data_IF_167471491346
#
_entry.id   IF_167471491346
#
_cell.length_a   1.000
_cell.length_b   1.000
_cell.length_c   1.000
_cell.angle_alpha   90.00
_cell.angle_beta   90.00
_cell.angle_gamma   90.00
#
_symmetry.space_group_name_H-M   'P 1'
#
loop_
_entity.id
_entity.type
_entity.pdbx_description
1 polymer ?
#
# COMPACT_ATOMS: atom_id res chain seq x y z
N UNK A 1 4.79 12.10 5.69
CA UNK A 1 3.65 12.12 4.32
C UNK A 1 2.56 12.35 5.19
N UNK A 2 1.96 13.48 4.63
CA UNK A 2 -0.07 13.62 4.73
C UNK A 2 -0.73 12.75 3.92
N UNK A 3 -2.00 12.30 4.38
CA UNK A 3 -2.74 11.49 3.69
C UNK A 3 -4.36 12.24 4.05
N UNK A 4 -4.98 12.41 3.12
CA UNK A 4 -6.33 12.86 2.31
C UNK A 4 -7.37 11.73 3.54
N UNK A 5 -8.01 13.39 4.34
CA UNK A 5 -9.10 11.97 5.08
C UNK A 5 -10.05 12.97 4.89
N UNK A 6 -11.33 13.01 4.13
CA UNK A 6 -12.89 13.21 4.43
C UNK A 6 -12.75 14.00 5.70
N UNK A 7 -13.46 15.16 5.78
CA UNK A 7 -13.92 15.96 6.77
C UNK A 7 -15.21 15.02 7.17
N UNK A 8 -15.02 14.97 8.81
CA UNK A 8 -16.25 14.39 9.46
C UNK A 8 -15.91 12.96 9.63
N UNK A 9 -14.84 12.52 9.06
CA UNK A 9 -14.84 10.87 8.51
C UNK A 9 -15.11 10.26 9.51
N UNK A 10 -15.50 8.88 9.74
CA UNK A 10 -15.89 8.08 10.69
C UNK A 10 -16.08 6.25 10.13
N UNK A 11 -15.60 5.76 10.97
CA UNK A 11 -15.29 4.23 10.40
C UNK A 11 -15.97 3.22 11.63
N UNK A 12 -16.84 2.78 11.76
CA UNK A 12 -17.87 1.71 12.03
C UNK A 12 -17.30 0.61 11.97
N UNK A 13 -17.39 -0.17 13.22
CA UNK A 13 -16.81 -1.80 12.98
C UNK A 13 -17.67 -2.21 14.01
N UNK A 14 -18.28 -3.08 13.99
CA UNK A 14 -19.09 -4.01 15.40
C UNK A 14 -20.20 -3.11 15.58
N UNK A 15 -20.72 -2.06 15.95
CA UNK A 15 -21.44 -0.69 16.39
C UNK A 15 -20.25 0.00 17.28
N UNK A 16 -19.32 0.15 16.96
CA UNK A 16 -18.36 1.21 18.08
C UNK A 16 -17.39 1.87 16.45
N UNK A 17 -17.02 2.90 16.54
CA UNK A 17 -16.66 4.12 15.83
C UNK A 17 -14.95 3.76 16.33
N UNK A 18 -14.46 2.95 15.24
CA UNK A 18 -12.83 2.59 15.55
C UNK A 18 -12.01 3.27 14.23
N UNK A 19 -12.19 4.67 14.00
CA UNK A 19 -11.40 5.18 13.44
C UNK A 19 -12.36 6.64 12.91
N UNK A 20 -11.76 7.95 13.08
CA UNK A 20 -12.63 8.97 12.77
C UNK A 20 -11.54 10.63 12.26
N UNK A 21 -12.26 10.66 12.19
CA UNK A 21 -10.79 12.71 11.77
C UNK A 21 -11.57 13.60 12.65
N UNK A 22 -10.49 13.95 13.38
CA UNK A 22 -10.29 15.20 14.37
C UNK A 22 -9.48 16.41 13.64
N UNK A 23 -9.55 16.97 13.69
CA UNK A 23 -8.52 18.17 13.22
C UNK A 23 -7.65 18.08 11.91
N UNK A 24 -8.36 17.64 10.94
CA UNK A 24 -7.31 17.12 10.02
C UNK A 24 -6.58 15.90 10.25
N UNK A 25 -6.57 15.17 11.28
CA UNK A 25 -6.09 14.10 11.80
C UNK A 25 -6.78 12.78 11.84
N UNK A 26 -6.34 12.03 10.88
CA UNK A 26 -7.23 10.29 11.25
C UNK A 26 -6.89 9.77 12.64
N UNK A 27 -7.40 9.87 13.85
CA UNK A 27 -7.80 9.24 14.86
C UNK A 27 -7.98 7.43 14.83
N UNK A 28 -7.50 6.46 14.86
CA UNK A 28 -7.01 5.27 15.03
C UNK A 28 -7.35 5.05 16.16
N UNK A 29 -8.53 3.82 16.77
CA UNK A 29 -8.41 2.85 17.90
C UNK A 29 -7.65 1.63 17.73
N UNK A 30 -6.41 1.71 18.62
CA UNK A 30 -5.62 0.68 18.64
C UNK A 30 -6.55 -1.00 18.66
N UNK A 31 -5.63 -1.66 17.60
CA UNK A 31 -6.32 -3.43 17.89
C UNK A 31 -7.70 -3.21 17.33
N UNK A 32 -8.83 -2.53 17.00
CA UNK A 32 -10.24 -2.82 16.51
C UNK A 32 -10.57 -3.02 14.96
N UNK A 33 -9.43 -2.19 14.36
CA UNK A 33 -9.59 -2.81 13.02
C UNK A 33 -8.01 -2.88 12.04
N UNK A 34 -8.49 -3.34 10.59
CA UNK A 34 -7.41 -3.20 9.67
C UNK A 34 -7.19 -1.93 9.24
N UNK A 35 -5.57 -1.70 9.29
CA UNK A 35 -5.84 -0.47 8.87
C UNK A 35 -5.91 -0.47 7.28
N UNK A 36 -5.52 -1.59 6.56
CA UNK A 36 -6.54 -1.37 4.95
C UNK A 36 -7.70 -1.28 4.84
N UNK A 37 -8.62 -1.62 5.86
CA UNK A 37 -9.77 -1.86 5.61
C UNK A 37 -10.25 0.05 6.00
N UNK A 38 -9.68 0.61 6.11
CA UNK A 38 -9.88 1.87 6.93
C UNK A 38 -9.95 2.51 5.55
N UNK A 39 -7.89 2.66 5.34
CA UNK A 39 -8.12 2.80 3.48
C UNK A 39 -8.67 2.84 2.44
N UNK A 40 -9.36 1.57 2.52
CA UNK A 40 -9.97 1.65 1.06
C UNK A 40 -11.77 2.41 1.49
N UNK A 41 -12.17 2.32 2.39
CA UNK A 41 -13.13 3.38 2.36
C UNK A 41 -12.88 4.78 2.59
N UNK A 42 -11.67 4.92 3.26
CA UNK A 42 -11.06 6.64 2.96
C UNK A 42 -11.18 6.79 1.48
N UNK A 43 -10.43 6.01 0.57
CA UNK A 43 -10.07 6.34 -0.70
C UNK A 43 -11.62 6.14 -1.25
N UNK A 44 -12.63 5.17 -1.75
CA UNK A 44 -13.71 5.25 -1.33
C UNK A 44 -14.85 6.54 -1.50
N UNK A 45 -14.75 6.79 -0.50
CA UNK A 45 -15.20 8.43 -0.23
C UNK A 45 -14.79 9.61 -0.83
N UNK A 46 -13.06 9.61 -1.10
CA UNK A 46 -12.54 10.64 -1.91
C UNK A 46 -12.76 10.80 -2.98
N UNK A 47 -12.82 9.64 -3.77
CA UNK A 47 -12.43 9.18 -4.91
C UNK A 47 -14.14 8.53 -5.64
N UNK A 48 -14.71 8.21 -4.75
CA UNK A 48 -16.17 7.84 -5.35
C UNK A 48 -15.71 6.05 -5.68
N UNK A 49 -17.03 5.31 -6.19
CA UNK A 49 -17.18 4.05 -6.65
C UNK A 49 -17.89 3.81 -7.83
N UNK A 50 -18.16 4.77 -8.77
CA UNK A 50 -18.87 4.68 -9.99
C UNK A 50 -18.00 4.97 -11.43
N UNK A 51 -17.20 5.42 -11.29
CA UNK A 51 -16.34 5.74 -12.50
C UNK A 51 -14.74 5.23 -12.22
N UNK A 52 -14.58 4.41 -13.75
CA UNK A 52 -12.95 3.60 -13.81
C UNK A 52 -12.10 5.27 -13.93
N UNK A 53 -10.80 5.51 -13.01
CA UNK A 53 -10.04 6.09 -13.50
C UNK A 53 -9.21 6.34 -14.64
N UNK A 54 -9.45 4.65 -15.13
CA UNK A 54 -8.12 4.57 -16.28
C UNK A 54 -8.89 4.90 -17.48
N UNK A 55 -9.81 4.76 -17.73
CA UNK A 55 -10.75 4.83 -19.13
C UNK A 55 -12.15 5.35 -18.87
N UNK A 56 -12.65 6.09 -17.67
CA UNK A 56 -13.35 6.70 -17.74
C UNK A 56 -14.77 6.15 -17.65
N UNK A 57 -15.05 5.42 -17.97
CA UNK A 57 -16.06 4.80 -18.04
C UNK A 57 -17.05 4.37 -16.79
N UNK A 58 -18.10 4.58 -16.87
CA UNK A 58 -18.80 4.02 -15.67
C UNK A 58 -19.25 2.71 -15.17
N UNK A 59 -19.03 2.66 -14.03
CA UNK A 59 -18.81 0.82 -13.33
C UNK A 59 -19.71 0.83 -12.32
N UNK A 60 -20.45 -0.35 -12.34
CA UNK A 60 -21.51 -0.53 -11.28
C UNK A 60 -20.63 -0.76 -10.16
N UNK A 61 -21.14 -0.04 -8.73
CA UNK A 61 -20.23 -0.11 -7.34
C UNK A 61 -20.30 -2.12 -7.46
N UNK A 62 -20.85 -2.93 -7.46
CA UNK A 62 -20.42 -4.06 -7.47
C UNK A 62 -19.09 -4.78 -7.70
N UNK A 63 -18.55 -3.85 -9.54
CA UNK A 63 -17.67 -3.86 -10.51
C UNK A 63 -16.75 -3.71 -10.14
N UNK A 64 -16.65 -2.28 -9.50
CA UNK A 64 -15.57 -1.72 -9.54
C UNK A 64 -14.43 -1.97 -8.04
N UNK A 65 -13.15 -1.92 -8.57
CA UNK A 65 -12.21 -2.08 -7.52
C UNK A 65 -11.25 -1.15 -7.14
N UNK A 66 -10.36 -1.20 -6.28
CA UNK A 66 -9.18 -0.23 -6.02
C UNK A 66 -7.87 -0.90 -6.57
N UNK A 67 -7.21 0.16 -7.35
CA UNK A 67 -6.38 -0.78 -7.84
C UNK A 67 -4.96 0.39 -7.16
N UNK A 68 -3.99 -0.05 -7.10
CA UNK A 68 -2.58 0.53 -6.62
C UNK A 68 -1.77 1.22 -7.64
N UNK A 69 -1.40 2.38 -7.73
CA UNK A 69 -1.14 3.34 -8.78
C UNK A 69 0.32 3.24 -8.94
N UNK A 70 1.03 3.05 -7.86
CA UNK A 70 2.41 2.27 -7.50
C UNK A 70 1.93 0.67 -7.14
N UNK A 71 2.12 -0.18 -8.01
CA UNK A 71 1.93 -1.74 -7.45
C UNK A 71 2.52 -1.83 -6.30
N UNK A 72 2.38 -3.14 -5.39
CA UNK A 72 2.82 -2.96 -4.04
C UNK A 72 3.62 -4.13 -4.68
N UNK A 73 3.73 -5.30 -5.58
CA UNK A 73 4.97 -5.50 -5.95
C UNK A 73 6.02 -5.00 -6.00
N UNK A 74 6.02 -3.58 -6.41
CA UNK A 74 7.13 -2.92 -6.13
C UNK A 74 7.37 -1.38 -5.01
N UNK A 75 6.66 -1.99 -4.00
CA UNK A 75 6.74 -1.17 -2.85
C UNK A 75 5.16 -0.32 -2.41
N UNK A 76 4.65 -0.22 -3.56
CA UNK A 76 3.26 0.48 -3.05
C UNK A 76 2.82 0.53 -2.41
N UNK A 77 1.98 1.54 -0.93
CA UNK A 77 1.41 1.37 -0.13
C UNK A 77 -0.01 1.48 -0.42
N UNK A 78 -0.55 1.15 1.03
CA UNK A 78 -2.04 0.80 0.67
C UNK A 78 -2.74 2.18 1.53
N UNK A 79 -2.25 3.71 0.91
CA UNK A 79 -3.06 4.40 1.29
C UNK A 79 -4.02 5.17 0.25
N UNK A 80 -4.87 6.36 0.44
CA UNK A 80 -5.51 6.95 -0.15
C UNK A 80 -5.10 7.42 -1.95
N UNK A 81 -3.77 8.33 -1.36
CA UNK A 81 -2.96 8.70 -2.69
C UNK A 81 -2.61 7.90 -3.79
N UNK A 82 -1.65 6.24 -2.59
CA UNK A 82 -1.66 5.85 -4.34
C UNK A 82 -2.93 4.50 -4.59
N UNK A 83 -4.29 4.66 -4.44
CA UNK A 83 -5.18 3.85 -4.72
C UNK A 83 -6.46 4.83 -5.63
N UNK A 84 -7.04 4.10 -6.74
CA UNK A 84 -7.67 4.64 -7.25
C UNK A 84 -9.02 3.95 -7.77
N UNK A 85 -10.10 4.18 -7.75
CA UNK A 85 -11.34 3.39 -8.52
C UNK A 85 -10.63 3.25 -10.27
N UNK A 86 -11.10 1.49 -10.29
CA UNK A 86 -10.46 1.23 -11.38
C UNK A 86 -11.46 -0.25 -11.52
N UNK A 87 -12.34 -0.70 -12.99
CA UNK A 87 -12.72 -1.72 -13.25
C UNK A 87 -11.80 -2.48 -13.45
N UNK A 88 -12.53 -4.16 -13.41
CA UNK A 88 -12.07 -4.98 -13.44
C UNK A 88 -10.86 -5.13 -14.51
N UNK A 89 -10.85 -4.55 -16.01
CA UNK A 89 -10.23 -4.51 -17.19
C UNK A 89 -8.92 -3.98 -17.16
N UNK A 90 -9.61 -2.60 -16.87
CA UNK A 90 -8.09 -1.79 -16.74
C UNK A 90 -7.03 -2.21 -15.50
N UNK A 91 -7.87 -2.45 -14.33
CA UNK A 91 -6.88 -3.39 -13.37
C UNK A 91 -6.30 -4.14 -13.73
N UNK A 92 -6.59 -5.43 -14.38
CA UNK A 92 -6.23 -6.42 -14.65
C UNK A 92 -4.90 -6.43 -16.14
N UNK A 93 -5.38 -4.91 -16.83
CA UNK A 93 -4.55 -5.06 -17.96
C UNK A 93 -3.21 -4.01 -17.35
N UNK A 94 -3.10 -3.48 -16.09
CA UNK A 94 -2.26 -2.45 -15.58
C UNK A 94 -1.24 -3.45 -14.84
N UNK A 95 -2.17 -4.72 -14.17
CA UNK A 95 -0.79 -5.67 -13.42
C UNK A 95 -0.25 -4.62 -12.73
N UNK A 96 1.42 -5.17 -12.74
CA UNK A 96 2.17 -4.48 -11.70
C UNK A 96 3.12 -3.29 -12.73
N UNK A 97 2.46 -3.13 -13.88
CA UNK A 97 2.76 -1.49 -14.21
C UNK A 97 2.98 -0.51 -13.66
N UNK A 98 4.58 0.28 -13.68
CA UNK A 98 4.39 1.29 -12.90
C UNK A 98 3.54 3.01 -13.66
N UNK A 99 2.80 3.53 -13.43
CA UNK A 99 2.14 4.98 -13.56
C UNK A 99 2.25 5.13 -14.78
N UNK A 100 4.14 5.50 -15.49
CA UNK A 100 4.62 5.90 -16.25
C UNK A 100 4.91 4.72 -17.72
N UNK A 101 4.67 3.24 -17.40
CA UNK A 101 4.37 2.04 -18.07
C UNK A 101 2.76 2.31 -18.49
N UNK A 102 1.98 1.91 -17.42
CA UNK A 102 1.14 2.12 -18.14
C UNK A 102 0.25 3.27 -19.09
N UNK A 103 0.78 4.38 -18.76
CA UNK A 103 0.15 5.48 -19.47
C UNK A 103 1.10 5.38 -20.99
N UNK A 104 2.45 4.68 -21.08
CA UNK A 104 3.14 4.60 -22.08
C UNK A 104 2.18 3.37 -23.03
N UNK A 105 1.85 1.95 -22.21
CA UNK A 105 0.32 1.36 -22.70
C UNK A 105 -0.43 1.83 -23.13
N UNK A 106 -1.24 2.43 -22.48
CA UNK A 106 -2.53 3.67 -22.94
C UNK A 106 -2.16 3.97 -24.11
N UNK A 107 -1.23 4.97 -24.14
CA UNK A 107 -0.97 5.70 -25.72
C UNK A 107 -0.75 4.77 -26.78
N UNK A 108 -0.61 3.53 -26.57
CA UNK A 108 -0.40 2.68 -27.57
C UNK A 108 -1.81 2.38 -28.43
N UNK A 109 -2.18 2.96 -30.01
CA UNK A 109 -3.26 2.78 -30.82
C UNK A 109 -3.14 1.48 -31.04
N UNK A 110 -2.20 0.48 -31.61
CA UNK A 110 -2.54 -0.22 -32.58
C UNK A 110 -2.37 -1.25 -31.26
N UNK A 111 -3.00 -2.48 -31.33
CA UNK A 111 -3.27 -3.81 -30.66
C UNK A 111 -1.70 -4.61 -30.95
N UNK A 112 -1.36 -4.52 -31.98
CA UNK A 112 0.27 -5.61 -31.98
C UNK A 112 1.41 -5.03 -31.33
N UNK A 113 1.16 -3.83 -31.37
CA UNK A 113 2.02 -2.80 -30.15
C UNK A 113 2.36 -2.68 -28.92
N UNK A 114 0.54 -2.81 -28.32
CA UNK A 114 0.34 -3.08 -27.16
C UNK A 114 0.61 -4.80 -26.87
N UNK A 115 0.37 -5.21 -27.80
CA UNK A 115 1.25 -7.21 -27.20
C UNK A 115 2.40 -7.34 -27.14
N UNK A 116 3.32 -7.03 -28.61
CA UNK A 116 4.62 -6.79 -28.22
C UNK A 116 4.88 -5.59 -26.86
N UNK A 117 4.41 -4.23 -26.25
CA UNK A 117 4.92 -4.06 -25.08
C UNK A 117 4.52 -4.80 -23.80
N UNK A 118 3.51 -5.22 -23.77
CA UNK A 118 3.41 -6.42 -23.16
C UNK A 118 4.07 -8.06 -22.79
N UNK A 119 4.28 -8.26 -23.97
CA UNK A 119 5.77 -9.25 -24.14
C UNK A 119 6.92 -8.64 -23.09
N UNK A 120 7.40 -7.70 -23.83
CA UNK A 120 8.89 -7.20 -23.33
C UNK A 120 8.56 -6.75 -21.59
N UNK A 121 7.68 -6.27 -21.21
CA UNK A 121 7.04 -6.22 -19.93
C UNK A 121 7.59 -7.13 -18.90
N UNK A 122 6.61 -8.44 -19.45
CA UNK A 122 6.54 -9.85 -18.87
C UNK A 122 7.98 -10.43 -18.47
N UNK A 123 8.82 -10.64 -19.87
CA UNK A 123 10.42 -10.43 -20.11
C UNK A 123 11.41 -9.58 -18.90
N UNK A 124 10.57 -8.38 -18.36
CA UNK A 124 11.57 -7.67 -17.76
C UNK A 124 10.96 -7.65 -16.00
N UNK A 125 9.43 -7.86 -16.16
CA UNK A 125 8.97 -7.78 -14.73
C UNK A 125 9.70 -8.81 -13.78
N UNK A 126 10.16 -9.42 -14.02
CA UNK A 126 11.12 -10.63 -13.01
C UNK A 126 12.33 -9.42 -11.91
N UNK A 127 12.92 -8.72 -13.05
CA UNK A 127 14.38 -7.71 -12.46
C UNK A 127 13.35 -6.43 -11.84
N UNK A 128 12.19 -5.96 -12.15
CA UNK A 128 11.90 -4.71 -11.46
C UNK A 128 11.54 -4.97 -10.09
N UNK A 129 10.69 -6.50 -9.45
CA UNK A 129 10.43 -6.56 -8.26
C UNK A 129 11.54 -6.67 -7.45
N UNK A 130 13.40 -6.82 -7.70
CA UNK A 130 13.68 -7.26 -7.21
C UNK A 130 15.28 -6.56 -6.10
N UNK A 131 14.96 -5.21 -6.59
CA UNK A 131 15.72 -4.19 -6.13
C UNK A 131 15.62 -2.75 -5.81
N UNK A 132 14.42 -2.53 -6.23
CA UNK A 132 14.08 -1.11 -6.11
C UNK A 132 12.66 -0.52 -5.78
N UNK A 133 12.44 -0.21 -4.37
CA UNK A 133 10.97 0.43 -4.17
C UNK A 133 10.66 1.76 -5.40
N UNK A 134 9.88 1.54 -6.21
CA UNK A 134 9.60 2.14 -7.01
C UNK A 134 8.50 3.42 -6.39
N UNK A 135 8.53 4.34 -5.42
CA UNK A 135 7.40 5.44 -5.51
C UNK A 135 8.44 6.75 -5.35
N UNK A 136 7.17 7.84 -5.11
CA UNK A 136 7.49 8.94 -5.00
C UNK A 136 8.82 9.39 -4.12
N UNK A 137 9.72 10.83 -4.75
CA UNK A 137 10.82 11.06 -3.46
C UNK A 137 10.10 11.89 -2.36
N UNK A 138 10.25 11.58 -1.50
CA UNK A 138 10.04 12.10 -0.34
C UNK A 138 8.95 11.11 0.55
N UNK A 139 8.16 9.99 0.15
CA UNK A 139 7.68 8.97 1.28
C UNK A 139 8.21 8.41 1.38
N UNK A 140 9.49 8.08 1.34
CA UNK A 140 10.14 6.73 2.03
C UNK A 140 11.41 7.60 3.20
N UNK A 141 11.77 7.20 4.60
CA UNK A 141 12.21 7.74 5.21
C UNK A 141 13.49 6.44 5.90
N UNK A 142 14.10 6.19 6.38
CA UNK A 142 14.92 5.01 7.37
C UNK A 142 14.35 5.56 8.55
N UNK A 143 13.70 5.02 9.22
CA UNK A 143 13.77 4.33 11.03
C UNK A 143 13.90 3.73 11.57
N UNK A 144 15.12 3.87 12.41
CA UNK A 144 15.23 3.05 13.79
C UNK A 144 14.51 1.71 13.97
N UNK A 145 14.42 0.36 14.45
CA UNK A 145 13.58 -0.24 14.62
C UNK A 145 13.39 -0.61 16.43
N UNK A 146 14.48 0.32 16.93
CA UNK A 146 14.04 0.78 17.94
C UNK A 146 12.74 1.64 18.91
N UNK A 147 12.33 1.96 17.28
CA UNK A 147 11.71 3.53 17.60
C UNK A 147 10.22 2.92 17.07
N UNK A 148 10.63 2.11 16.58
CA UNK A 148 9.28 1.38 15.96
C UNK A 148 7.97 -0.01 17.49
N UNK A 149 6.79 1.13 17.48
CA UNK A 149 6.13 1.03 18.31
C UNK A 149 4.97 -0.62 17.50
N UNK A 150 5.00 -1.30 18.48
CA UNK A 150 4.61 -2.88 17.52
C UNK A 150 3.50 -3.07 19.20
N UNK A 151 2.38 -3.86 18.41
CA UNK A 151 1.36 -4.81 19.61
C UNK A 151 1.43 -6.34 19.27
N UNK A 152 2.21 -6.93 18.35
CA UNK A 152 2.35 -8.51 18.36
C UNK A 152 3.64 -9.00 19.33
N UNK A 153 2.92 -10.54 19.34
CA UNK A 153 3.93 -11.28 19.68
C UNK A 153 5.01 -11.37 18.80
N UNK A 154 6.45 -11.28 19.30
CA UNK A 154 7.47 -11.41 18.55
C UNK A 154 8.28 -12.63 18.51
N UNK A 155 7.45 -13.35 18.91
CA UNK A 155 7.85 -14.96 18.59
C UNK A 155 7.29 -15.64 17.79
N UNK A 156 5.85 -15.57 17.20
CA UNK A 156 5.91 -16.47 16.11
C UNK A 156 6.14 -16.37 14.50
N UNK A 157 7.07 -17.30 14.53
CA UNK A 157 8.05 -16.96 13.08
C UNK A 157 7.89 -18.18 12.55
N UNK A 158 6.59 -19.25 12.69
CA UNK A 158 5.98 -20.19 11.88
C UNK A 158 5.71 -20.01 11.29
N UNK A 159 5.00 -18.71 10.82
CA UNK A 159 3.89 -18.50 10.04
C UNK A 159 4.14 -18.27 8.21
N UNK A 160 3.70 -18.79 7.37
CA UNK A 160 3.95 -18.95 5.88
C UNK A 160 3.98 -17.25 5.91
N UNK A 161 3.46 -16.02 6.15
CA UNK A 161 3.89 -14.62 5.80
C UNK A 161 5.68 -14.84 6.29
N UNK A 162 6.07 -15.07 7.39
CA UNK A 162 7.34 -14.63 7.61
C UNK A 162 8.37 -15.89 7.11
N UNK A 163 7.81 -16.92 6.49
CA UNK A 163 8.17 -17.68 5.95
C UNK A 163 8.77 -16.84 4.26
N UNK A 164 7.96 -16.27 3.75
CA UNK A 164 7.83 -15.36 2.49
C UNK A 164 8.97 -13.90 2.69
N UNK A 165 8.62 -13.20 4.00
CA UNK A 165 9.51 -12.20 4.19
C UNK A 165 11.05 -12.34 4.54
N UNK A 166 11.46 -13.36 4.80
CA UNK A 166 12.10 -14.19 5.13
C UNK A 166 13.58 -14.71 3.76
N UNK A 167 12.40 -14.98 3.13
CA UNK A 167 13.13 -15.68 1.57
C UNK A 167 13.35 -14.31 1.05
N UNK A 168 12.94 -13.25 0.45
CA UNK A 168 12.95 -12.33 -0.27
C UNK A 168 14.22 -11.59 0.28
N UNK A 169 13.85 -11.21 1.59
CA UNK A 169 14.84 -10.61 2.33
C UNK A 169 16.48 -11.55 2.06
N UNK A 170 16.42 -12.86 2.47
CA UNK A 170 17.44 -13.51 2.37
C UNK A 170 18.15 -13.30 0.42
N UNK A 171 16.96 -13.11 -0.91
CA UNK A 171 17.72 -13.36 -1.77
C UNK A 171 17.85 -11.53 -2.50
N UNK A 172 17.32 -10.55 -1.74
CA UNK A 172 17.23 -9.16 -2.35
C UNK A 172 17.99 -8.42 -1.66
N UNK A 173 18.19 -8.67 0.00
CA UNK A 173 18.66 -7.84 1.26
C UNK A 173 18.03 -6.49 1.48
N UNK A 174 16.34 -6.85 0.99
CA UNK A 174 15.39 -5.22 1.40
C UNK A 174 14.62 -5.91 1.92
N UNK A 175 13.35 -5.36 1.90
CA UNK A 175 11.92 -5.88 2.90
C UNK A 175 10.96 -5.54 1.29
N UNK A 176 9.88 -6.54 1.30
CA UNK A 176 9.33 -6.04 -0.44
C UNK A 176 8.89 -4.64 -0.24
N UNK A 177 8.08 -3.96 0.83
CA UNK A 177 7.61 -3.09 0.96
C UNK A 177 7.90 -2.07 2.26
N UNK A 178 8.04 -0.67 1.97
CA UNK A 178 8.13 -0.21 3.33
C UNK A 178 7.24 -0.08 4.17
N UNK A 179 7.39 -0.63 5.31
CA UNK A 179 6.66 -0.14 6.43
C UNK A 179 5.99 0.98 6.67
N UNK A 180 4.41 1.13 7.00
CA UNK A 180 3.71 2.55 7.39
C UNK A 180 3.93 2.28 8.78
N UNK A 181 3.99 3.62 9.65
CA UNK A 181 3.81 3.97 10.51
C UNK A 181 2.97 5.22 10.60
N UNK A 182 2.13 5.31 11.93
CA UNK A 182 1.77 6.64 12.18
C UNK A 182 2.58 7.60 12.86
N UNK A 183 2.25 8.90 12.90
CA UNK A 183 2.77 10.08 13.43
C UNK A 183 4.00 9.81 14.82
N UNK A 184 3.77 8.94 15.85
CA UNK A 184 4.40 8.24 17.00
C UNK A 184 4.93 6.84 16.26
N UNK A 185 5.62 6.93 15.18
CA UNK A 185 5.76 5.15 14.74
C UNK A 185 5.09 4.16 15.25
N UNK A 186 4.08 4.42 15.38
CA UNK A 186 3.11 2.83 15.66
C UNK A 186 3.18 2.53 14.01
N UNK A 187 3.04 1.18 13.95
CA UNK A 187 2.79 0.15 12.81
C UNK A 187 1.35 0.41 12.82
N UNK A 188 1.48 0.43 12.24
CA UNK A 188 0.25 0.30 10.61
C UNK A 188 0.19 -1.36 9.74
N UNK A 189 1.31 -0.89 8.99
CA UNK A 189 1.42 -2.26 7.98
C UNK A 189 3.12 -2.65 8.17
N UNK A 190 3.20 -4.06 7.62
CA UNK A 190 4.29 -4.19 7.49
C UNK A 190 5.04 -5.23 8.74
N UNK A 191 3.99 -5.51 10.25
CA UNK A 191 3.92 -6.38 11.14
C UNK A 191 5.21 -7.02 10.62
N UNK A 192 5.36 -8.33 9.98
CA UNK A 192 5.91 -9.56 9.86
C UNK A 192 7.25 -9.07 9.50
N UNK A 193 7.49 -7.82 8.71
CA UNK A 193 8.30 -7.03 8.22
C UNK A 193 9.38 -6.74 9.26
N UNK A 194 8.64 -5.80 10.63
CA UNK A 194 9.10 -5.56 11.45
C UNK A 194 9.71 -6.77 12.86
N UNK A 195 9.09 -8.00 12.46
CA UNK A 195 9.28 -8.77 13.19
C UNK A 195 10.72 -9.73 13.19
N UNK A 196 11.13 -9.99 11.44
CA UNK A 196 11.93 -10.16 11.06
C UNK A 196 12.99 -9.45 10.99
N UNK A 197 12.68 -8.22 11.42
CA UNK A 197 13.88 -7.00 11.36
C UNK A 197 14.60 -7.22 12.59
N UNK A 198 13.45 -7.33 13.69
CA UNK A 198 13.77 -7.63 15.19
C UNK A 198 14.77 -8.45 15.69
N UNK A 199 14.36 -9.75 14.83
CA UNK A 199 14.60 -10.98 15.15
C UNK A 199 16.32 -10.98 14.44
N UNK A 200 16.47 -10.28 13.54
CA UNK A 200 17.48 -10.53 12.89
C UNK A 200 18.30 -9.34 13.14
N UNK A 201 18.38 -8.60 13.85
CA UNK A 201 19.08 -7.40 14.42
C UNK A 201 19.53 -6.60 13.67
N UNK A 202 18.32 -6.37 12.66
CA UNK A 202 18.46 -5.28 11.58
C UNK A 202 18.46 -3.60 12.15
N UNK A 203 18.79 -2.98 12.05
CA UNK A 203 18.94 -1.84 12.57
C UNK A 203 18.10 -0.61 12.37
N UNK A 204 17.86 -0.36 11.07
CA UNK A 204 17.09 0.49 10.30
C UNK A 204 16.35 -0.40 9.35
N UNK A 205 14.77 0.54 8.55
CA UNK A 205 13.67 0.10 7.89
C UNK A 205 13.11 0.79 7.44
N UNK A 206 13.18 1.35 6.02
CA UNK A 206 12.52 1.67 5.05
C UNK A 206 10.97 2.05 5.45
N UNK A 207 10.53 3.04 5.82
CA UNK A 207 9.03 3.37 6.79
C UNK A 207 8.34 4.50 5.59
N UNK A 208 7.07 4.85 5.36
CA UNK A 208 6.21 5.94 5.27
C UNK A 208 5.27 6.32 6.40
N UNK A 209 6.05 7.18 6.70
CA UNK A 209 5.10 8.09 8.20
C UNK A 209 4.44 8.80 7.23
N UNK A 210 2.84 8.44 7.83
CA UNK A 210 1.95 8.88 7.84
C UNK A 210 1.56 10.39 9.27
N UNK A 211 1.67 11.84 8.94
CA UNK A 211 2.29 12.81 9.83
C UNK A 211 0.68 13.00 10.45
N UNK A 212 -0.37 12.70 9.44
CA UNK A 212 -1.86 13.25 10.19
C UNK A 212 -2.60 11.62 10.06
N UNK A 213 -2.05 10.81 10.83
CA UNK A 213 -2.31 9.35 11.23
C UNK A 213 -2.23 9.28 12.69
N UNK A 214 -2.87 8.53 13.68
CA UNK A 214 -2.51 8.81 15.08
C UNK A 214 -3.21 7.78 15.51
N UNK A 215 -2.19 6.62 16.39
CA UNK A 215 -3.27 5.21 17.37
C UNK A 215 -3.68 6.13 18.37
N UNK A 216 -4.52 5.54 18.74
CA UNK A 216 -5.29 6.27 19.70
C UNK A 216 -5.60 4.81 20.97
N UNK A 217 -5.62 4.66 21.99
CA UNK A 217 -5.70 3.62 23.34
C UNK A 217 -6.50 3.82 24.05
#
# INVERSE_FOLDING_TARGET
MIIEVPKGYTFVKDGDIIAFEEKAVLKMKGRQGKFQDIMYDITYRLKGSNRCYYCGEEVKPNKITLDHVYPQALGGPTIPQNMVPSCRNCNGKKEDMTPNQFRAYLNLKDPGLQAQFRREYFQTKTFQTRWVHILPEGWISETPISDLIVTIDLSDTSTNKYKKIKEYYARCRQFPKPIIVDCHNFVLDGFTAVLYAKNNRIKEIPTIVLENVEVIF
#
